data_IF_282806127340
#
_entry.id   IF_282806127340
#
_cell.length_a   1.000
_cell.length_b   1.000
_cell.length_c   1.000
_cell.angle_alpha   90.00
_cell.angle_beta   90.00
_cell.angle_gamma   90.00
#
_symmetry.space_group_name_H-M   'P 1'
#
loop_
_entity.id
_entity.type
_entity.pdbx_description
1 polymer ?
#
# COMPACT_ATOMS: atom_id res chain seq x y z
N UNK A 1 -18.72 38.33 -5.27
CA UNK A 1 -17.84 37.76 -5.04
C UNK A 1 -18.50 36.12 -4.93
N UNK A 2 -19.02 35.55 -5.83
CA UNK A 2 -20.00 34.24 -5.83
C UNK A 2 -19.41 33.21 -5.47
N UNK A 3 -19.49 33.00 -3.28
CA UNK A 3 -18.97 31.93 -2.97
C UNK A 3 -19.90 30.62 -3.30
N UNK A 4 -19.46 29.90 -4.84
CA UNK A 4 -19.88 28.87 -5.49
C UNK A 4 -19.66 27.60 -4.72
N UNK A 5 -20.33 26.98 -4.62
CA UNK A 5 -20.38 25.18 -4.48
C UNK A 5 -19.17 24.71 -3.50
N UNK A 6 -19.24 24.65 -2.36
CA UNK A 6 -18.50 23.17 -1.52
C UNK A 6 -19.53 22.57 -1.89
N UNK A 7 -19.06 21.12 -2.69
CA UNK A 7 -19.71 19.75 -2.28
C UNK A 7 -19.31 19.09 -1.18
N UNK A 8 -20.48 19.58 0.15
CA UNK A 8 -21.00 18.90 1.07
C UNK A 8 -21.57 17.38 0.27
N UNK A 9 -20.58 16.30 0.56
CA UNK A 9 -21.30 14.82 0.00
C UNK A 9 -20.22 14.58 -0.88
N UNK A 10 -18.84 14.21 -0.89
CA UNK A 10 -18.34 13.18 -1.69
C UNK A 10 -17.81 12.30 -1.11
N UNK A 11 -18.27 11.16 -0.94
CA UNK A 11 -18.12 9.86 -0.08
C UNK A 11 -16.63 9.25 -0.30
N UNK A 12 -16.00 10.19 0.93
CA UNK A 12 -14.47 9.86 1.41
C UNK A 12 -14.40 8.77 1.85
N UNK A 13 -12.94 8.12 1.68
CA UNK A 13 -12.56 7.17 2.36
C UNK A 13 -10.90 7.40 3.30
N UNK A 14 -11.15 7.12 4.11
CA UNK A 14 -9.43 6.84 4.41
C UNK A 14 -9.16 6.13 5.62
N UNK A 15 -8.44 4.54 4.78
CA UNK A 15 -8.78 3.68 5.75
C UNK A 15 -7.28 2.85 5.64
N UNK A 16 -6.57 2.78 7.29
CA UNK A 16 -5.33 1.83 7.09
C UNK A 16 -5.58 0.44 7.17
N UNK A 17 -5.48 -0.32 6.68
CA UNK A 17 -5.05 -1.93 6.31
C UNK A 17 -3.80 -2.21 7.15
N UNK A 18 -3.67 -2.62 8.40
CA UNK A 18 -2.22 -2.97 9.08
C UNK A 18 -2.19 -4.55 8.65
N UNK A 19 -1.23 -4.44 7.91
CA UNK A 19 -0.56 -6.07 7.86
C UNK A 19 0.55 -6.37 8.58
N UNK A 20 0.31 -7.97 8.94
CA UNK A 20 1.19 -8.62 10.15
C UNK A 20 2.46 -8.34 9.60
N UNK A 21 3.18 -7.71 10.44
CA UNK A 21 4.92 -7.24 10.20
C UNK A 21 5.19 -7.66 11.84
N UNK A 22 4.99 -8.66 12.29
CA UNK A 22 5.49 -9.33 13.88
C UNK A 22 6.19 -7.91 14.33
N UNK A 23 7.05 -7.32 14.00
CA UNK A 23 7.47 -5.97 14.85
C UNK A 23 7.83 -5.01 13.28
N UNK A 24 8.54 -3.83 13.60
CA UNK A 24 8.47 -2.95 12.99
C UNK A 24 7.00 -2.69 11.94
N UNK A 25 6.67 -2.02 10.94
CA UNK A 25 5.53 -1.42 10.19
C UNK A 25 5.39 -2.44 9.10
N UNK A 26 4.07 -2.68 8.77
CA UNK A 26 4.14 -2.69 7.27
C UNK A 26 2.89 -2.29 7.39
N UNK A 27 1.84 -1.58 6.31
CA UNK A 27 0.59 -0.72 6.61
C UNK A 27 0.05 -0.30 4.78
N UNK A 28 -1.10 -0.49 4.23
CA UNK A 28 -1.61 -0.16 3.21
C UNK A 28 -2.67 0.78 3.81
N UNK A 29 -2.40 2.08 3.19
CA UNK A 29 -3.27 3.21 3.20
C UNK A 29 -4.86 3.30 1.68
N UNK A 30 -5.84 3.23 2.57
CA UNK A 30 -6.62 3.49 1.47
C UNK A 30 -7.22 5.00 1.76
N UNK A 31 -7.35 5.60 0.41
CA UNK A 31 -7.90 7.19 0.79
C UNK A 31 -8.19 7.71 -0.31
N UNK A 32 -8.78 9.00 -0.26
CA UNK A 32 -9.56 9.48 -1.45
C UNK A 32 -11.23 8.99 -1.51
N UNK A 33 -11.57 9.39 -3.05
CA UNK A 33 -13.09 8.53 -3.30
C UNK A 33 -13.25 7.60 -3.04
N UNK A 34 -14.29 6.92 -2.34
CA UNK A 34 -15.05 5.75 -1.91
C UNK A 34 -15.38 5.42 -3.17
N UNK A 35 -15.91 5.72 -4.39
CA UNK A 35 -15.93 5.10 -5.62
C UNK A 35 -14.90 4.54 -6.35
N UNK A 36 -13.80 5.28 -6.19
CA UNK A 36 -11.97 5.52 -6.99
C UNK A 36 -10.98 5.79 -5.82
N UNK A 37 -10.88 4.31 -5.40
CA UNK A 37 -9.97 5.11 -3.98
C UNK A 37 -8.20 4.48 -4.68
N UNK A 38 -7.41 5.72 -4.15
CA UNK A 38 -5.82 5.54 -4.09
C UNK A 38 -5.60 4.15 -2.66
N UNK A 39 -4.04 3.55 -2.93
CA UNK A 39 -3.74 3.25 -2.20
C UNK A 39 -2.06 3.34 -2.16
N UNK A 40 -1.54 3.70 -1.36
CA UNK A 40 -0.37 4.29 -1.06
C UNK A 40 0.08 2.48 0.37
N UNK A 41 1.62 1.90 -0.38
CA UNK A 41 2.07 1.25 0.86
C UNK A 41 3.12 2.15 1.39
N UNK A 42 3.05 1.45 3.22
CA UNK A 42 3.84 2.16 3.94
C UNK A 42 4.55 1.21 4.47
N UNK A 43 6.02 1.35 4.69
CA UNK A 43 7.14 0.03 4.96
C UNK A 43 6.57 -1.27 4.50
N UNK A 44 7.20 -1.88 4.35
CA UNK A 44 7.63 -3.47 3.89
C UNK A 44 7.67 -4.57 5.57
N UNK A 45 7.74 -4.36 6.19
CA UNK A 45 7.84 -5.24 7.92
C UNK A 45 9.30 -6.00 7.57
N UNK A 46 10.16 -6.83 8.58
CA UNK A 46 11.33 -7.35 8.29
C UNK A 46 11.31 -8.63 7.44
N UNK A 47 12.14 -8.89 7.58
CA UNK A 47 12.32 -10.63 6.74
C UNK A 47 11.38 -11.03 6.82
N UNK A 48 11.14 -11.54 5.40
CA UNK A 48 10.04 -13.11 5.62
C UNK A 48 8.49 -12.75 5.59
N UNK A 49 8.12 -11.46 6.22
CA UNK A 49 6.98 -10.60 6.54
C UNK A 49 6.45 -9.98 4.76
N UNK A 50 7.20 -9.46 3.64
CA UNK A 50 6.88 -9.93 2.08
C UNK A 50 6.04 -11.20 1.66
N UNK A 51 6.89 -12.26 2.18
CA UNK A 51 6.40 -13.73 1.41
C UNK A 51 5.36 -14.34 2.53
N UNK A 52 5.12 -14.16 3.28
CA UNK A 52 4.47 -13.82 4.45
C UNK A 52 2.87 -13.65 4.27
N UNK A 53 3.13 -12.59 4.14
CA UNK A 53 1.89 -11.41 4.95
C UNK A 53 1.28 -10.27 3.69
N UNK A 54 2.41 -9.17 3.45
CA UNK A 54 2.08 -8.23 2.77
C UNK A 54 1.87 -9.01 0.82
N UNK A 55 2.81 -9.52 0.53
CA UNK A 55 2.34 -10.33 -0.60
C UNK A 55 0.83 -10.81 -1.29
N UNK A 56 0.12 -11.37 -0.09
CA UNK A 56 -0.94 -12.26 -0.16
C UNK A 56 -1.86 -10.95 -0.10
N UNK A 57 -1.42 -10.26 0.94
CA UNK A 57 -2.39 -8.68 1.36
C UNK A 57 -2.18 -7.85 -0.51
N UNK A 58 -1.24 -7.54 -0.74
CA UNK A 58 -1.37 -7.16 -2.22
C UNK A 58 -2.02 -7.38 -3.41
N UNK A 59 -2.14 -8.84 -3.57
CA UNK A 59 -2.51 -9.75 -4.40
C UNK A 59 -4.21 -9.81 -3.96
N UNK A 60 -4.97 -9.67 -3.03
CA UNK A 60 -5.70 -9.30 -2.67
C UNK A 60 -6.48 -8.42 -3.09
N UNK A 61 -5.86 -7.19 -2.73
CA UNK A 61 -6.14 -5.81 -3.38
C UNK A 61 -6.26 -5.77 -5.06
N UNK A 62 -5.47 -6.05 -5.37
CA UNK A 62 -4.93 -6.17 -7.25
C UNK A 62 -6.14 -7.40 -7.52
N UNK A 63 -6.38 -8.10 -6.58
CA UNK A 63 -7.95 -8.95 -7.16
C UNK A 63 -9.42 -8.02 -7.16
N UNK A 64 -8.98 -7.00 -6.56
CA UNK A 64 -10.46 -6.08 -6.34
C UNK A 64 -10.29 -4.89 -7.83
N UNK A 65 -9.03 -4.61 -8.50
CA UNK A 65 -8.75 -3.83 -9.20
C UNK A 65 -8.27 -2.90 -8.46
N UNK A 66 -7.43 -2.66 -7.53
CA UNK A 66 -6.66 -1.73 -6.97
C UNK A 66 -5.41 -1.71 -7.46
N UNK A 67 -4.61 -0.98 -7.34
CA UNK A 67 -3.10 -0.38 -7.46
C UNK A 67 -2.62 0.29 -6.34
N UNK A 68 -1.53 0.37 -6.19
CA UNK A 68 -0.49 0.99 -5.65
C UNK A 68 0.27 2.50 -6.68
N UNK A 69 -0.06 3.53 -5.86
CA UNK A 69 -0.03 4.92 -6.54
C UNK A 69 1.11 5.00 -5.85
N UNK A 70 2.04 4.83 -4.69
CA UNK A 70 3.26 5.30 -4.24
C UNK A 70 3.18 4.06 -3.19
N UNK A 71 4.53 3.99 -3.10
CA UNK A 71 5.15 3.01 -1.31
C UNK A 71 5.99 4.23 -1.33
N UNK A 72 5.77 4.40 0.42
CA UNK A 72 6.70 5.17 1.06
C UNK A 72 7.74 4.29 2.14
N UNK A 73 8.68 4.76 2.05
CA UNK A 73 9.67 4.09 3.60
C UNK A 73 10.15 4.97 4.60
N UNK A 74 9.75 5.22 5.61
CA UNK A 74 9.61 5.85 6.58
C UNK A 74 10.95 5.64 6.84
N UNK A 75 11.65 5.05 7.60
CA UNK A 75 13.32 4.94 7.62
C UNK A 75 14.09 3.00 7.02
N UNK A 76 15.25 3.62 6.98
CA UNK A 76 16.10 2.17 6.26
C UNK A 76 16.04 0.78 7.66
N UNK A 77 15.82 1.47 8.55
CA UNK A 77 16.16 -0.23 9.48
C UNK A 77 15.15 -1.51 9.27
N UNK A 78 16.31 -2.35 9.33
CA UNK A 78 16.02 -3.85 8.68
C UNK A 78 14.39 -4.39 8.84
N UNK A 79 13.50 -3.38 9.81
CA UNK A 79 12.01 -4.02 10.45
C UNK A 79 11.41 -3.17 9.77
N UNK A 80 11.57 -2.48 8.87
CA UNK A 80 10.39 -1.24 7.61
C UNK A 80 11.35 -1.76 6.62
N UNK A 81 12.35 -1.82 5.92
CA UNK A 81 12.60 -1.93 4.20
C UNK A 81 12.57 -3.56 3.96
N UNK A 82 13.11 -4.27 4.69
CA UNK A 82 13.38 -5.90 4.28
C UNK A 82 12.20 -6.10 3.20
N UNK A 83 10.93 -6.20 3.85
CA UNK A 83 9.90 -6.61 2.60
C UNK A 83 9.54 -6.04 1.73
N UNK A 84 9.96 -4.16 1.26
CA UNK A 84 10.22 -3.72 0.07
C UNK A 84 11.48 -4.19 -0.55
N UNK A 85 12.28 -4.57 -0.11
CA UNK A 85 13.34 -5.49 -1.53
C UNK A 85 12.94 -6.52 -1.96
N UNK A 86 12.65 -7.43 -0.80
CA UNK A 86 11.54 -8.40 -1.24
C UNK A 86 10.72 -8.00 -2.70
N UNK A 87 9.86 -7.11 -2.14
CA UNK A 87 9.03 -6.83 -3.31
C UNK A 87 9.19 -5.98 -4.33
N UNK A 88 10.58 -5.13 -4.47
CA UNK A 88 11.16 -4.94 -5.44
C UNK A 88 11.95 -5.72 -6.43
N UNK A 89 12.23 -6.69 -5.77
CA UNK A 89 13.01 -8.16 -6.50
C UNK A 89 11.90 -9.26 -7.37
N UNK A 90 11.04 -9.28 -6.51
CA UNK A 90 9.60 -9.81 -7.59
C UNK A 90 9.19 -8.77 -8.20
N UNK A 91 9.37 -7.70 -8.74
CA UNK A 91 8.73 -6.82 -9.32
C UNK A 91 9.53 -6.77 -10.76
N UNK A 92 11.22 -6.66 -10.38
CA UNK A 92 12.23 -6.62 -11.24
C UNK A 92 12.01 -8.32 -11.95
N UNK A 93 11.96 -9.74 -11.12
CA UNK A 93 11.50 -10.74 -11.89
C UNK A 93 10.42 -10.97 -12.83
N UNK A 94 8.86 -10.05 -12.48
CA UNK A 94 8.04 -10.52 -12.99
C UNK A 94 7.93 -9.43 -14.03
N UNK A 95 8.80 -8.42 -14.41
CA UNK A 95 8.82 -7.69 -15.91
C UNK A 95 10.02 -8.16 -16.84
N UNK A 96 11.09 -8.98 -15.99
CA UNK A 96 11.86 -10.03 -16.72
C UNK A 96 11.11 -11.15 -17.81
N UNK A 97 10.11 -11.59 -17.06
CA UNK A 97 9.33 -12.63 -17.73
C UNK A 97 8.38 -12.31 -18.76
N UNK A 98 7.86 -10.74 -18.73
CA UNK A 98 6.77 -10.05 -19.56
C UNK A 98 7.25 -10.03 -21.12
#
# INVERSE_FOLDING_TARGET
MQMGDSPAGQDTVLRLHVVQADYGDSLVLEYGRAAAPHFMLIDGGPPGVYSQHLKPALQQLAQGGAALDAILLTHVDEDHVAGLVDLAYDLVEAKDQA
#
